data_IF_423844902915
#
_entry.id   IF_423844902915
#
_cell.length_a   1.000
_cell.length_b   1.000
_cell.length_c   1.000
_cell.angle_alpha   90.00
_cell.angle_beta   90.00
_cell.angle_gamma   90.00
#
_symmetry.space_group_name_H-M   'P 1'
#
loop_
_entity.id
_entity.type
_entity.pdbx_description
1 polymer ?
#
# COMPACT_ATOMS: atom_id res chain seq x y z
N UNK A 1 -0.30 12.92 -10.02
CA UNK A 1 -0.30 14.28 -8.70
C UNK A 1 1.06 13.56 -8.30
N UNK A 2 1.28 14.41 -7.08
CA UNK A 2 2.65 13.70 -6.34
C UNK A 2 2.64 12.51 -5.69
N UNK A 3 2.95 12.08 -5.78
CA UNK A 3 3.19 9.97 -5.45
C UNK A 3 3.69 10.36 -3.68
N UNK A 4 3.33 9.63 -2.83
CA UNK A 4 3.47 10.45 -1.59
C UNK A 4 4.43 8.70 -1.03
N UNK A 5 5.47 9.25 -0.23
CA UNK A 5 5.91 8.18 0.44
C UNK A 5 5.26 6.91 1.01
N UNK A 6 3.87 7.51 2.07
CA UNK A 6 3.06 6.20 2.23
C UNK A 6 2.79 5.29 0.99
N UNK A 7 2.29 5.71 0.28
CA UNK A 7 1.81 4.71 -0.79
C UNK A 7 3.21 4.35 -1.78
N UNK A 8 4.38 4.75 -1.28
CA UNK A 8 5.40 3.83 -1.86
C UNK A 8 5.84 2.70 -0.80
N UNK A 9 5.76 3.08 0.56
CA UNK A 9 5.82 2.28 1.63
C UNK A 9 4.76 1.28 1.66
N UNK A 10 3.59 1.21 1.06
CA UNK A 10 2.56 1.04 0.97
C UNK A 10 3.18 -0.52 -0.16
N UNK A 11 3.18 0.21 -1.54
CA UNK A 11 3.93 -1.09 -2.44
C UNK A 11 4.72 -2.14 -2.31
N UNK A 12 5.87 -0.95 -1.46
CA UNK A 12 7.09 -1.78 -1.09
C UNK A 12 6.62 -3.24 -0.21
N UNK A 13 5.90 -2.94 0.83
CA UNK A 13 4.98 -3.98 1.82
C UNK A 13 4.41 -5.14 0.56
N UNK A 14 3.55 -4.66 -0.05
CA UNK A 14 2.68 -5.82 -0.47
C UNK A 14 3.52 -6.62 -1.61
N UNK A 15 4.66 -6.03 -2.48
CA UNK A 15 5.94 -6.48 -2.93
C UNK A 15 6.30 -7.50 -2.12
N UNK A 16 7.17 -7.04 -0.88
CA UNK A 16 7.57 -8.22 0.04
C UNK A 16 6.62 -9.02 0.35
N UNK A 17 5.44 -9.00 0.62
CA UNK A 17 4.13 -10.15 1.11
C UNK A 17 3.74 -10.91 0.06
N UNK A 18 3.60 -10.47 -1.29
CA UNK A 18 2.31 -10.63 -2.31
C UNK A 18 1.07 -11.04 -1.44
N UNK A 19 0.95 -10.10 -0.86
CA UNK A 19 -0.28 -10.63 0.12
C UNK A 19 -0.92 -9.05 0.36
N UNK A 20 -1.43 -8.48 0.44
CA UNK A 20 -2.30 -7.54 0.86
C UNK A 20 -2.97 -7.42 2.41
N UNK A 21 -3.39 -8.58 2.97
CA UNK A 21 -3.73 -8.43 4.38
C UNK A 21 -2.53 -8.40 5.21
N UNK A 22 -1.35 -9.58 4.86
CA UNK A 22 -0.13 -9.37 5.67
C UNK A 22 0.30 -8.01 5.52
N UNK A 23 0.24 -7.53 4.55
CA UNK A 23 1.29 -5.97 4.24
C UNK A 23 0.40 -5.06 4.93
N UNK A 24 -1.09 -5.07 4.79
CA UNK A 24 -2.08 -4.12 5.98
C UNK A 24 -1.60 -4.27 7.51
N UNK A 25 -1.09 -5.91 7.74
CA UNK A 25 -1.10 -5.87 8.99
C UNK A 25 0.21 -5.16 9.74
N UNK A 26 1.04 -5.59 8.44
CA UNK A 26 2.72 -5.11 8.98
C UNK A 26 2.95 -3.10 9.07
N UNK A 27 1.40 -2.96 8.24
CA UNK A 27 1.48 -1.14 8.35
C UNK A 27 0.65 -0.63 9.05
N UNK A 28 0.00 -1.50 10.07
CA UNK A 28 -0.91 -1.26 11.36
C UNK A 28 -1.84 -0.51 10.47
N UNK A 29 -2.04 -0.89 9.00
CA UNK A 29 -3.66 -0.03 8.30
C UNK A 29 -4.61 -1.76 8.25
N UNK A 30 -5.89 -1.02 7.98
CA UNK A 30 -7.04 -1.71 7.62
C UNK A 30 -6.57 -2.29 5.70
N UNK A 31 -7.20 -3.20 5.11
CA UNK A 31 -6.42 -3.62 3.98
C UNK A 31 -7.47 -2.85 2.74
N UNK A 32 -8.50 -2.78 3.92
CA UNK A 32 -9.37 -1.32 2.45
C UNK A 32 -8.05 0.20 1.57
N UNK A 33 -7.76 -0.05 3.50
CA UNK A 33 -7.12 1.84 3.01
C UNK A 33 -5.42 1.41 2.56
N UNK A 34 -4.72 0.58 3.00
CA UNK A 34 -3.92 -0.41 1.60
C UNK A 34 -3.92 -0.47 0.86
N UNK A 35 -5.55 -1.00 -0.23
CA UNK A 35 -5.63 -1.05 -1.70
C UNK A 35 -5.87 0.26 -1.81
N UNK A 36 -6.78 1.54 -1.40
CA UNK A 36 -6.62 2.84 -2.05
C UNK A 36 -5.59 3.28 -1.77
N UNK A 37 -4.11 3.46 -1.38
CA UNK A 37 -3.21 3.96 -1.68
C UNK A 37 -2.37 3.26 -2.59
N UNK A 38 -2.45 2.06 -3.06
CA UNK A 38 -1.90 0.97 -3.77
C UNK A 38 -2.70 1.67 -5.16
N UNK A 39 -4.08 2.08 -5.07
CA UNK A 39 -4.33 2.56 -6.44
C UNK A 39 -4.64 3.95 -6.52
N UNK A 40 -4.51 4.84 -5.52
CA UNK A 40 -4.11 5.80 -5.64
C UNK A 40 -2.32 6.57 -6.36
N UNK A 41 -1.30 5.22 -6.14
CA UNK A 41 -0.25 5.09 -6.34
C UNK A 41 -0.02 5.14 -8.15
N UNK A 42 -1.57 4.09 -8.40
CA UNK A 42 -1.20 3.92 -9.94
C UNK A 42 -2.06 4.52 -10.92
N UNK A 43 -2.70 5.31 -10.50
CA UNK A 43 -3.49 6.10 -11.11
C UNK A 43 -2.68 7.88 -11.42
N UNK A 44 -1.28 8.08 -10.56
CA UNK A 44 -0.39 9.17 -10.26
C UNK A 44 0.36 9.35 -11.29
#
# INVERSE_FOLDING_TARGET
MKMSIKQLRAFLAVAHTLNFAHASERLNMSQPALSLAIKGLEDA
#
